data_IF_274765132604
#
_entry.id   IF_274765132604
#
_cell.length_a   1.000
_cell.length_b   1.000
_cell.length_c   1.000
_cell.angle_alpha   90.00
_cell.angle_beta   90.00
_cell.angle_gamma   90.00
#
_symmetry.space_group_name_H-M   'P 1'
#
loop_
_entity.id
_entity.type
_entity.pdbx_description
1 polymer ?
#
# COMPACT_ATOMS: atom_id res chain seq x y z
N UNK A 1 -2.38 -8.67 14.69
CA UNK A 1 -0.94 -9.47 15.13
C UNK A 1 0.25 -8.41 15.35
N UNK A 2 0.28 -8.00 14.52
CA UNK A 2 1.55 -6.78 14.43
C UNK A 2 1.82 -6.14 15.42
N UNK A 3 0.29 -5.97 15.84
CA UNK A 3 0.67 -4.68 16.64
C UNK A 3 0.86 -5.38 18.22
N UNK A 4 0.14 -6.65 18.43
CA UNK A 4 0.58 -7.57 19.29
C UNK A 4 2.06 -7.69 19.29
N UNK A 5 3.03 -7.90 18.35
CA UNK A 5 4.11 -8.03 18.58
C UNK A 5 5.09 -6.77 18.44
N UNK A 6 4.86 -5.49 18.60
CA UNK A 6 5.19 -4.75 18.55
C UNK A 6 5.44 -4.34 19.96
N UNK A 7 3.79 -4.59 20.62
CA UNK A 7 3.89 -4.31 21.76
C UNK A 7 4.69 -5.26 23.18
N UNK A 8 4.66 -6.22 22.42
CA UNK A 8 5.53 -7.72 22.98
C UNK A 8 6.56 -7.08 23.11
N UNK A 9 7.50 -6.80 22.00
CA UNK A 9 8.75 -6.26 21.60
C UNK A 9 9.01 -5.10 22.99
N UNK A 10 8.48 -4.06 22.31
CA UNK A 10 8.25 -3.10 23.41
C UNK A 10 8.27 -3.16 25.25
N UNK A 11 7.49 -4.20 25.47
CA UNK A 11 7.63 -4.75 26.90
C UNK A 11 8.71 -5.46 27.14
N UNK A 12 9.25 -6.20 26.41
CA UNK A 12 10.63 -6.98 26.53
C UNK A 12 11.79 -6.28 26.57
N UNK A 13 11.67 -4.99 25.91
CA UNK A 13 12.75 -3.79 25.93
C UNK A 13 13.06 -3.34 27.15
N UNK A 14 11.78 -2.41 27.47
CA UNK A 14 11.70 -1.70 29.25
C UNK A 14 11.90 -3.25 30.14
N UNK A 15 11.92 -4.76 30.10
CA UNK A 15 12.26 -5.35 30.80
C UNK A 15 14.08 -5.98 31.50
N UNK A 16 14.68 -5.40 29.74
CA UNK A 16 16.08 -5.94 29.51
C UNK A 16 16.33 -6.42 28.53
N UNK A 17 15.23 -7.68 28.01
CA UNK A 17 15.55 -8.70 27.49
C UNK A 17 14.74 -8.54 26.43
N UNK A 18 14.69 -7.75 25.46
CA UNK A 18 14.05 -7.28 23.95
C UNK A 18 14.28 -8.54 23.41
N UNK A 19 12.92 -8.76 22.78
CA UNK A 19 12.38 -10.25 21.38
C UNK A 19 12.91 -9.09 20.53
N UNK A 20 14.16 -9.08 19.75
CA UNK A 20 14.21 -8.97 18.10
C UNK A 20 13.59 -9.59 17.40
N UNK A 21 13.19 -10.87 17.40
CA UNK A 21 12.60 -11.68 16.33
C UNK A 21 10.84 -11.05 16.66
N UNK A 22 10.95 -10.84 17.22
CA UNK A 22 9.12 -10.46 17.67
C UNK A 22 8.91 -9.21 16.94
N UNK A 23 10.57 -7.90 16.36
CA UNK A 23 10.43 -7.23 16.04
C UNK A 23 10.56 -7.32 14.51
N UNK A 24 11.72 -8.13 14.18
CA UNK A 24 11.80 -8.65 12.84
C UNK A 24 10.77 -8.91 12.57
N UNK A 25 9.88 -9.74 12.76
CA UNK A 25 8.50 -10.36 12.05
C UNK A 25 7.63 -9.16 12.03
N UNK A 26 7.65 -8.08 12.53
CA UNK A 26 6.35 -6.62 12.58
C UNK A 26 6.72 -5.72 11.66
N UNK A 27 8.40 -5.59 11.31
CA UNK A 27 8.62 -4.79 10.30
C UNK A 27 8.87 -5.48 9.22
N UNK A 28 8.79 -6.73 8.91
CA UNK A 28 8.93 -7.40 7.69
C UNK A 28 7.64 -7.44 7.24
N UNK A 29 6.62 -7.60 8.22
CA UNK A 29 5.01 -7.80 7.55
C UNK A 29 5.07 -6.44 7.30
N UNK A 30 5.10 -5.16 7.90
CA UNK A 30 4.76 -3.49 7.57
C UNK A 30 5.49 -3.60 6.32
N UNK A 31 6.81 -3.77 5.92
CA UNK A 31 7.74 -3.14 4.95
C UNK A 31 6.97 -4.43 3.59
N UNK A 32 6.79 -5.74 3.72
CA UNK A 32 5.90 -6.03 2.47
C UNK A 32 4.81 -5.50 2.00
N UNK A 33 3.56 -5.43 3.10
CA UNK A 33 2.39 -4.44 2.82
C UNK A 33 2.92 -2.72 1.83
N UNK A 34 3.91 -2.08 2.36
CA UNK A 34 4.19 -0.69 2.36
C UNK A 34 4.31 -0.78 1.40
N UNK A 35 5.67 -1.79 0.11
CA UNK A 35 6.34 -2.32 -0.51
C UNK A 35 5.56 -2.68 -1.88
N UNK A 36 4.16 -3.47 -1.44
CA UNK A 36 3.64 -4.30 -2.32
C UNK A 36 2.22 -3.52 -2.72
N UNK A 37 1.35 -4.30 -3.80
CA UNK A 37 0.11 -3.81 -4.49
C UNK A 37 -0.74 -3.40 -3.48
N UNK A 38 -0.63 -3.52 -2.43
CA UNK A 38 -2.07 -3.56 -1.29
C UNK A 38 -1.84 -2.20 -1.10
N UNK A 39 -0.82 -1.36 -1.19
CA UNK A 39 -0.27 0.02 -0.64
C UNK A 39 -0.63 0.39 -2.48
N UNK A 40 -1.24 1.96 -2.02
CA UNK A 40 -1.69 2.51 -3.45
C UNK A 40 -0.14 3.20 -3.47
N UNK A 41 0.91 3.26 -4.05
CA UNK A 41 2.24 3.89 -4.44
C UNK A 41 1.94 5.12 -4.68
N UNK A 42 0.91 5.77 -5.30
CA UNK A 42 0.34 6.97 -6.65
C UNK A 42 -0.39 7.67 -5.03
N UNK A 43 -1.48 7.51 -5.02
CA UNK A 43 -2.56 7.99 -4.48
C UNK A 43 -2.79 8.00 -2.80
N UNK A 44 -1.98 6.78 -2.36
CA UNK A 44 -2.03 6.62 -1.03
C UNK A 44 -3.17 5.99 -0.45
N UNK A 45 -2.69 5.42 1.55
CA UNK A 45 -4.21 4.56 1.26
C UNK A 45 -3.42 2.66 0.93
N UNK A 46 -4.34 1.99 1.49
CA UNK A 46 -4.45 0.87 1.58
C UNK A 46 -5.59 -0.18 0.78
N UNK A 47 -5.32 -1.06 -0.13
CA UNK A 47 -6.94 -1.43 -0.39
C UNK A 47 -7.00 -3.06 0.99
N UNK A 48 -7.83 -3.93 0.79
CA UNK A 48 -8.23 -4.18 1.64
C UNK A 48 -7.32 -5.95 1.95
N UNK A 49 -6.78 -6.28 0.79
CA UNK A 49 -6.62 -7.14 1.09
C UNK A 49 -5.23 -7.71 -0.32
N UNK A 50 -4.65 -8.72 -0.52
CA UNK A 50 -4.01 -8.78 -1.18
C UNK A 50 -4.86 -10.13 -1.84
N UNK A 51 -5.09 -10.59 -3.22
CA UNK A 51 -5.43 -11.70 -3.79
C UNK A 51 -4.51 -12.88 -4.45
N UNK A 52 -2.96 -12.49 -4.35
CA UNK A 52 -1.55 -13.44 -4.78
C UNK A 52 -1.33 -13.29 -3.64
N UNK A 53 -0.30 -14.46 -3.30
CA UNK A 53 0.64 -14.55 -2.04
C UNK A 53 2.63 -13.86 -2.48
N UNK A 54 2.51 -13.14 -3.02
CA UNK A 54 3.24 -11.78 -3.56
C UNK A 54 3.17 -10.49 -3.09
N UNK A 55 1.91 -10.11 -2.55
CA UNK A 55 1.60 -8.63 -2.36
C UNK A 55 1.16 -7.94 -3.64
N UNK A 56 1.05 -8.23 -4.57
CA UNK A 56 1.32 -7.79 -5.99
C UNK A 56 -0.19 -6.99 -6.34
N UNK A 57 -1.00 -8.29 -5.82
CA UNK A 57 -2.58 -7.34 -6.92
C UNK A 57 -3.74 -7.79 -5.63
N UNK A 58 -3.57 -6.50 -5.01
CA UNK A 58 -4.98 -6.04 -4.67
C UNK A 58 -6.13 -6.76 -4.71
N UNK A 59 -7.35 -6.63 -3.67
CA UNK A 59 -8.71 -6.12 -4.33
C UNK A 59 -9.18 -4.90 -4.01
N UNK A 60 -9.37 -3.89 -5.08
CA UNK A 60 -8.72 -2.77 -5.10
C UNK A 60 -9.93 -1.86 -4.00
N UNK A 61 -10.83 -2.27 -2.86
CA UNK A 61 -11.69 -2.22 -2.10
C UNK A 61 -10.62 -1.40 -1.19
N UNK A 62 -11.20 0.18 -1.10
CA UNK A 62 -10.23 0.98 0.33
C UNK A 62 -11.16 1.24 1.77
N UNK A 63 -10.94 0.88 2.38
CA UNK A 63 -12.03 0.66 3.47
C UNK A 63 -11.47 1.49 5.18
N UNK A 64 -12.09 2.68 5.35
CA UNK A 64 -12.06 3.58 6.46
C UNK A 64 -10.96 2.65 7.33
N UNK A 65 -12.23 1.64 8.27
CA UNK A 65 -11.57 1.22 8.88
C UNK A 65 -10.32 0.46 9.20
N UNK A 66 -9.85 -0.35 7.94
CA UNK A 66 -8.51 -0.80 7.86
C UNK A 66 -7.85 -0.22 8.06
N UNK A 67 -7.56 1.27 6.91
CA UNK A 67 -6.64 2.48 6.46
C UNK A 67 -6.46 3.05 8.16
N UNK A 68 -7.52 3.02 8.75
CA UNK A 68 -7.78 3.67 9.99
C UNK A 68 -6.59 2.85 11.36
N UNK A 69 -6.72 1.67 11.07
CA UNK A 69 -5.69 0.97 12.17
C UNK A 69 -4.67 0.81 11.78
N UNK A 70 -4.40 0.89 10.48
CA UNK A 70 -3.33 1.06 9.77
C UNK A 70 -2.05 2.22 10.40
N UNK A 71 -3.20 3.33 9.43
CA UNK A 71 -2.01 4.50 10.37
C UNK A 71 -1.89 4.76 11.10
N UNK A 72 -2.77 4.42 12.80
CA UNK A 72 -2.20 3.86 13.86
C UNK A 72 -1.32 3.09 13.64
N UNK A 73 -1.24 2.10 13.42
CA UNK A 73 0.34 0.95 13.44
C UNK A 73 1.33 1.49 12.65
N UNK A 74 1.45 1.76 11.52
CA UNK A 74 2.73 2.72 11.04
C UNK A 74 3.09 3.94 11.85
N UNK A 75 2.42 4.35 12.17
CA UNK A 75 2.38 5.80 13.71
C UNK A 75 3.43 4.99 14.29
N UNK A 76 3.29 4.31 15.19
CA UNK A 76 3.38 3.67 16.05
C UNK A 76 4.70 2.89 16.08
N UNK A 77 4.98 2.29 15.01
CA UNK A 77 5.68 1.13 14.02
C UNK A 77 7.59 2.52 14.02
N UNK A 78 6.59 3.66 13.08
CA UNK A 78 7.85 4.66 12.76
C UNK A 78 8.41 5.20 13.66
N UNK A 79 7.66 5.54 15.13
CA UNK A 79 7.97 6.04 16.30
C UNK A 79 8.84 5.21 17.03
N UNK A 80 8.64 3.66 17.17
CA UNK A 80 9.19 2.46 18.04
C UNK A 80 10.58 2.65 17.45
N UNK A 81 10.83 2.38 16.43
CA UNK A 81 11.83 2.00 15.21
C UNK A 81 12.68 3.07 14.47
N UNK A 82 12.59 4.36 14.21
CA UNK A 82 12.42 5.37 13.64
C UNK A 82 13.11 4.72 11.86
N UNK A 83 11.85 4.13 11.61
CA UNK A 83 11.78 4.00 10.19
C UNK A 83 11.22 5.35 9.45
N UNK A 84 11.99 5.45 8.51
CA UNK A 84 11.70 6.66 7.66
C UNK A 84 10.36 6.16 6.59
N UNK A 85 10.48 4.59 6.05
CA UNK A 85 9.42 4.08 5.08
C UNK A 85 7.99 4.02 5.97
N UNK A 86 8.08 3.83 7.44
CA UNK A 86 6.52 3.14 7.86
C UNK A 86 6.63 5.12 8.25
N UNK A 87 7.14 6.05 8.51
CA UNK A 87 6.66 7.11 8.64
C UNK A 87 6.36 8.02 7.58
N UNK A 88 6.70 7.63 6.51
CA UNK A 88 5.91 8.12 4.95
C UNK A 88 4.74 7.47 4.75
N UNK A 89 4.62 6.43 5.26
CA UNK A 89 3.36 5.54 4.96
C UNK A 89 2.29 6.30 5.51
N UNK A 90 2.43 6.16 6.75
CA UNK A 90 1.68 6.63 8.28
C UNK A 90 1.22 8.01 7.51
N UNK A 91 2.00 8.92 7.13
CA UNK A 91 1.59 10.42 6.31
C UNK A 91 0.69 10.41 5.12
N UNK A 92 1.54 9.49 4.23
CA UNK A 92 0.30 9.81 2.83
C UNK A 92 -1.09 8.79 3.47
N UNK A 93 -1.08 7.87 4.20
CA UNK A 93 -2.14 7.44 4.43
C UNK A 93 -2.83 7.98 4.52
N UNK A 94 -2.65 8.94 5.99
CA UNK A 94 -3.88 10.42 6.58
C UNK A 94 -3.74 10.84 5.68
N UNK A 95 -2.90 11.76 4.72
CA UNK A 95 -3.31 12.88 3.59
C UNK A 95 -4.14 12.08 2.69
N UNK A 96 -4.47 10.76 2.37
CA UNK A 96 -5.03 10.27 1.47
C UNK A 96 -6.86 10.33 2.23
N UNK A 97 -6.42 9.91 3.43
CA UNK A 97 -8.07 10.21 4.26
C UNK A 97 -8.78 11.21 4.08
N UNK A 98 -7.89 12.44 4.26
CA UNK A 98 -8.36 13.42 4.24
C UNK A 98 -8.85 14.22 3.02
N UNK A 99 -7.97 13.72 1.83
CA UNK A 99 -8.25 14.53 0.49
C UNK A 99 -9.16 13.52 0.16
N UNK A 100 -9.69 11.96 -0.03
CA UNK A 100 -10.35 11.63 -0.82
C UNK A 100 -11.68 10.43 0.23
N UNK A 101 -11.37 10.89 1.29
CA UNK A 101 -12.47 9.98 2.29
C UNK A 101 -13.46 11.03 3.11
N UNK A 102 -12.70 12.24 3.39
CA UNK A 102 -13.55 13.61 3.88
C UNK A 102 -14.75 13.53 3.38
N UNK A 103 -15.96 13.60 3.67
CA UNK A 103 -17.08 14.56 2.94
C UNK A 103 -16.98 16.04 2.71
N UNK A 104 -17.20 16.86 1.79
CA UNK A 104 -17.76 18.42 2.35
C UNK A 104 -18.91 18.21 3.38
N UNK A 105 -19.60 18.02 3.98
CA UNK A 105 -20.35 17.99 4.49
C UNK A 105 -19.87 17.86 6.11
N UNK A 106 -18.16 17.45 5.97
CA UNK A 106 -17.29 17.13 7.59
C UNK A 106 -17.24 15.38 8.39
N UNK A 107 -18.24 14.65 7.75
CA UNK A 107 -17.83 13.44 8.00
C UNK A 107 -17.05 12.24 7.06
N UNK A 108 -16.57 11.36 7.13
CA UNK A 108 -16.04 10.35 6.26
C UNK A 108 -16.71 9.32 5.76
N UNK A 109 -16.24 9.01 4.40
CA UNK A 109 -17.05 7.34 4.03
C UNK A 109 -16.16 6.55 4.72
N UNK A 110 -17.35 5.27 4.31
CA UNK A 110 -16.83 3.97 4.85
C UNK A 110 -15.91 3.14 3.98
N UNK A 111 -16.10 3.61 2.93
CA UNK A 111 -14.82 2.98 1.80
C UNK A 111 -15.00 3.55 0.49
N UNK A 112 -14.13 2.84 -0.30
CA UNK A 112 -14.06 4.15 -1.73
C UNK A 112 -14.41 2.41 -2.51
N UNK A 113 -15.20 2.10 -3.34
CA UNK A 113 -15.64 0.84 -4.28
C UNK A 113 -14.30 0.28 -5.01
N UNK A 114 -14.32 -1.46 -4.80
CA UNK A 114 -13.08 -1.99 -5.79
C UNK A 114 -13.32 -1.47 -7.34
N UNK A 115 -14.86 -1.28 -7.49
CA UNK A 115 -15.38 -0.90 -8.73
C UNK A 115 -15.24 0.49 -9.66
N UNK A 116 -14.93 0.80 -10.98
CA UNK A 116 -15.08 1.95 -11.29
C UNK A 116 -15.52 1.69 -12.77
N UNK A 117 -16.46 2.62 -13.10
CA UNK A 117 -17.49 1.91 -14.21
C UNK A 117 -17.63 0.42 -14.87
N UNK A 118 -18.00 0.17 -14.04
CA UNK A 118 -18.95 -1.38 -13.41
C UNK A 118 -17.84 -2.37 -14.24
N UNK A 119 -16.32 -1.67 -13.69
CA UNK A 119 -15.02 -2.85 -13.99
C UNK A 119 -14.18 -2.48 -12.33
N UNK A 120 -13.59 -4.08 -12.02
CA UNK A 120 -13.25 -3.99 -10.78
C UNK A 120 -11.66 -3.72 -10.88
N UNK A 121 -11.02 -2.65 -10.62
CA UNK A 121 -9.73 -2.37 -10.48
C UNK A 121 -9.56 -1.39 -11.67
N UNK A 122 -10.46 -0.59 -12.33
CA UNK A 122 -10.59 -0.28 -13.55
C UNK A 122 -9.59 1.58 -13.18
N UNK A 123 -9.67 2.07 -12.25
CA UNK A 123 -9.05 3.58 -11.76
C UNK A 123 -7.98 3.02 -11.48
N UNK A 124 -7.03 2.49 -10.88
CA UNK A 124 -5.68 1.33 -10.62
C UNK A 124 -4.67 1.20 -11.05
N UNK A 125 -5.44 0.06 -12.61
CA UNK A 125 -4.90 -0.63 -13.47
C UNK A 125 -3.87 0.64 -14.71
N UNK A 126 -3.12 0.08 -15.13
CA UNK A 126 -2.57 0.46 -16.12
C UNK A 126 -1.88 -0.28 -17.40
N UNK A 127 -2.26 0.53 -18.42
CA UNK A 127 -1.38 -0.40 -19.55
C UNK A 127 -0.43 0.18 -20.24
N UNK A 128 0.98 0.01 -20.79
CA UNK A 128 2.16 0.27 -21.07
C UNK A 128 1.56 1.77 -21.97
N UNK A 129 1.00 1.82 -22.64
CA UNK A 129 0.72 2.79 -23.84
C UNK A 129 -0.11 3.78 -23.12
N UNK A 130 -1.05 4.00 -21.44
CA UNK A 130 -1.70 4.76 -21.03
C UNK A 130 -0.26 5.74 -20.83
N UNK A 131 0.69 4.99 -20.18
CA UNK A 131 1.83 5.57 -19.13
C UNK A 131 2.79 6.26 -20.16
N UNK A 132 3.00 5.59 -21.43
CA UNK A 132 3.59 6.16 -22.71
C UNK A 132 2.83 7.44 -23.13
N UNK A 133 1.89 8.05 -23.09
CA UNK A 133 1.53 9.16 -23.07
C UNK A 133 0.90 10.15 -21.73
N UNK A 134 1.49 9.83 -21.01
CA UNK A 134 1.66 11.06 -20.16
C UNK A 134 3.33 11.04 -19.54
N UNK A 135 4.31 10.35 -19.85
CA UNK A 135 5.90 10.42 -19.03
C UNK A 135 6.35 10.82 -20.29
N UNK A 136 7.22 11.48 -20.42
CA UNK A 136 8.37 11.70 -21.37
C UNK A 136 9.02 10.03 -22.01
N UNK A 137 10.05 9.88 -22.45
CA UNK A 137 10.92 8.61 -22.99
C UNK A 137 11.81 8.22 -21.89
N UNK A 138 12.05 8.88 -21.48
CA UNK A 138 13.27 9.18 -20.59
C UNK A 138 12.63 8.73 -19.19
N UNK A 139 11.62 9.58 -18.63
CA UNK A 139 10.90 8.89 -17.66
C UNK A 139 10.41 7.41 -17.53
N UNK A 140 9.51 6.88 -18.62
CA UNK A 140 9.14 5.99 -18.99
C UNK A 140 10.01 4.91 -19.19
N UNK A 141 11.59 5.40 -19.77
CA UNK A 141 12.56 4.24 -19.21
C UNK A 141 12.75 3.92 -17.58
N UNK A 142 12.77 5.28 -17.29
CA UNK A 142 13.01 4.93 -16.10
C UNK A 142 11.99 3.79 -14.40
N UNK A 143 10.93 4.69 -15.30
CA UNK A 143 9.41 3.84 -14.67
C UNK A 143 9.10 2.49 -14.54
N UNK A 144 9.19 2.10 -16.18
CA UNK A 144 8.74 0.89 -16.62
C UNK A 144 9.47 -0.52 -16.03
N UNK A 145 10.91 -0.56 -15.68
CA UNK A 145 10.97 -1.70 -14.86
C UNK A 145 11.05 -1.42 -13.45
N UNK A 146 11.01 -0.65 -13.07
CA UNK A 146 10.19 -0.28 -11.60
C UNK A 146 9.30 -0.80 -11.25
N UNK A 147 7.86 -0.47 -12.34
CA UNK A 147 6.47 -0.95 -12.10
C UNK A 147 6.19 -1.84 -13.14
N UNK A 148 6.96 -2.73 -13.30
CA UNK A 148 6.78 -3.91 -14.40
C UNK A 148 6.21 -3.95 -15.52
N UNK A 149 6.14 -2.52 -16.30
CA UNK A 149 5.72 -2.23 -17.42
C UNK A 149 6.91 -2.85 -18.44
N UNK A 150 7.00 -3.41 -18.51
CA UNK A 150 8.28 -4.25 -19.03
C UNK A 150 7.67 -5.48 -19.35
N UNK A 151 6.82 -6.06 -18.40
CA UNK A 151 6.23 -7.56 -18.23
C UNK A 151 5.84 -7.68 -18.60
N UNK A 152 4.80 -8.85 -19.04
CA UNK A 152 3.44 -9.73 -19.17
C UNK A 152 2.35 -8.90 -18.00
N UNK A 153 1.42 -8.60 -18.44
CA UNK A 153 0.18 -8.00 -18.11
C UNK A 153 0.23 -9.34 -16.51
N UNK A 154 -0.28 -8.75 -15.26
CA UNK A 154 -0.20 -9.50 -14.28
C UNK A 154 -1.50 -9.34 -13.95
N UNK A 155 -2.94 -8.75 -14.65
CA UNK A 155 -3.90 -8.28 -14.15
C UNK A 155 -4.88 -7.88 -15.25
N UNK A 156 -6.34 -8.52 -15.51
CA UNK A 156 -7.09 -8.67 -16.77
C UNK A 156 -8.59 -7.92 -16.34
N UNK A 157 -8.60 -7.17 -16.91
CA UNK A 157 -10.41 -6.42 -16.34
C UNK A 157 -10.70 -6.70 -18.20
N UNK A 158 -12.09 -6.53 -17.83
CA UNK A 158 -13.06 -6.41 -19.01
C UNK A 158 -12.96 -5.38 -20.40
N UNK A 159 -11.97 -4.33 -20.36
CA UNK A 159 -10.98 -3.89 -21.07
C UNK A 159 -9.81 -4.36 -21.80
N UNK A 160 -9.66 -5.52 -21.11
CA UNK A 160 -8.30 -6.50 -21.49
C UNK A 160 -7.37 -6.14 -20.16
N UNK A 161 -6.24 -6.76 -21.06
CA UNK A 161 -4.86 -6.85 -20.31
C UNK A 161 -4.54 -5.65 -19.57
N UNK A 162 -4.34 -6.04 -18.04
CA UNK A 162 -3.59 -4.50 -17.55
C UNK A 162 -2.29 -4.74 -16.63
N UNK A 163 -1.71 -3.77 -16.01
CA UNK A 163 -0.94 -3.67 -14.61
C UNK A 163 -1.60 -3.20 -13.61
N UNK A 164 -1.69 -3.95 -12.65
CA UNK A 164 -1.85 -3.78 -11.23
C UNK A 164 -0.46 -2.83 -10.41
N UNK A 165 -0.91 -1.72 -9.96
CA UNK A 165 0.23 -1.17 -9.15
C UNK A 165 0.76 -1.38 -7.91
N UNK A 166 2.20 -1.53 -8.25
CA UNK A 166 3.14 -2.12 -7.13
C UNK A 166 4.24 -1.60 -7.66
N UNK A 167 5.43 -0.85 -7.41
CA UNK A 167 6.75 -1.39 -7.31
C UNK A 167 7.14 -2.74 -7.03
N UNK A 168 8.35 -3.44 -7.91
CA UNK A 168 8.75 -4.54 -7.60
C UNK A 168 9.75 -4.39 -6.64
N UNK A 169 9.61 -4.18 -5.35
CA UNK A 169 10.66 -4.22 -4.65
C UNK A 169 11.44 -5.95 -4.59
N UNK A 170 12.24 -6.09 -5.24
CA UNK A 170 13.52 -6.93 -4.78
C UNK A 170 13.97 -6.76 -3.78
N UNK A 171 14.36 -7.95 -2.38
CA UNK A 171 14.43 -8.28 -1.18
C UNK A 171 16.01 -8.96 -1.86
#
# INVERSE_FOLDING_TARGET
TIERLLRHWADSTQRGQPDDEALHMARFSLHAMATGGIYDQLGGGFCRYSVDDQWMIPHFEKMLYDNGQLLALYADAAFATGDGVFRRIAIETAEWAMRDMQSPAGGYYSALDADSEGEEGKFYVWTPDAVRAILTADEYNMFAPVYGLDRPPNFETASGPSLARGPRTRV
#
